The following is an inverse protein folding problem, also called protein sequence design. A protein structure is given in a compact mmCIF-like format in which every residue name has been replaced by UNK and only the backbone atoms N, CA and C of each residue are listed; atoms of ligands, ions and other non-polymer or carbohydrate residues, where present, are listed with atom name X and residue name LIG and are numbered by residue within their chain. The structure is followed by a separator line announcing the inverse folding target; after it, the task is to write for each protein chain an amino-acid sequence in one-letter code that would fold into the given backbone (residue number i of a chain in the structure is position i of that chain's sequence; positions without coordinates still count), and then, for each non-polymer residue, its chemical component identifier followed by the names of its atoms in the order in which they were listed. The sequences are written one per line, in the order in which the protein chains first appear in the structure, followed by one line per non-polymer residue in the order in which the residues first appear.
data_IF_424497183793
#
_entry.id   IF_424497183793
#
_cell.length_a   1.000
_cell.length_b   1.000
_cell.length_c   1.000
_cell.angle_alpha   90.00
_cell.angle_beta   90.00
_cell.angle_gamma   90.00
#
_symmetry.space_group_name_H-M   'P 1'
#
loop_
_entity.id
_entity.type
_entity.pdbx_description
1 polymer ?
#
# COMPACT_ATOMS: atom_id res chain seq x y z
N UNK A 1 12.71 -6.03 -4.96
CA UNK A 1 11.28 -6.75 -5.17
C UNK A 1 10.16 -5.09 -4.99
N UNK A 2 9.31 -5.16 -5.75
CA UNK A 2 8.67 -3.99 -5.25
C UNK A 2 6.74 -4.21 -5.27
N UNK A 3 6.41 -3.87 -4.51
CA UNK A 3 4.98 -4.34 -4.18
C UNK A 3 4.36 -2.89 -3.84
N UNK A 4 2.66 -3.20 -4.68
CA UNK A 4 2.19 -1.64 -4.77
C UNK A 4 0.86 -2.20 -4.11
N UNK A 5 0.31 -1.45 -3.19
CA UNK A 5 -0.82 -0.82 -2.23
C UNK A 5 -1.58 -0.56 -2.89
N UNK A 6 -2.85 -0.63 -3.64
CA UNK A 6 -3.85 0.77 -3.99
C UNK A 6 -4.93 0.16 -2.65
N UNK A 7 -5.22 1.68 -2.11
CA UNK A 7 -6.41 1.79 -1.35
C UNK A 7 -7.19 3.03 -1.39
N UNK A 8 -8.23 3.24 -0.57
CA UNK A 8 -8.64 4.46 -0.25
C UNK A 8 -7.95 5.78 0.13
N UNK A 9 -8.22 6.78 0.01
CA UNK A 9 -7.11 8.04 0.73
C UNK A 9 -7.68 8.02 2.08
N UNK A 10 -7.12 9.00 3.29
CA UNK A 10 -7.75 9.27 3.93
C UNK A 10 -6.90 8.81 5.63
N UNK A 11 -5.82 8.25 5.08
CA UNK A 11 -4.90 7.35 6.00
C UNK A 11 -3.72 9.10 6.30
N UNK A 12 -3.40 8.90 7.70
CA UNK A 12 -2.27 9.56 7.83
C UNK A 12 -0.76 9.36 6.80
N UNK A 13 0.33 10.37 7.46
CA UNK A 13 1.50 10.06 7.11
C UNK A 13 2.20 8.61 7.99
N UNK A 14 1.60 9.35 8.94
CA UNK A 14 2.51 8.18 10.18
C UNK A 14 1.67 7.01 10.12
N UNK A 15 0.36 6.63 9.74
CA UNK A 15 -0.18 5.48 9.32
C UNK A 15 0.22 4.86 8.08
N UNK A 16 0.84 5.20 7.29
CA UNK A 16 1.25 4.66 6.07
C UNK A 16 2.72 4.32 6.30
N UNK A 17 3.49 5.44 7.12
CA UNK A 17 4.89 4.79 8.05
C UNK A 17 4.39 3.39 8.35
N UNK A 18 3.59 3.19 8.92
CA UNK A 18 3.41 2.42 9.99
C UNK A 18 3.14 0.95 9.09
N UNK A 19 2.37 1.24 8.03
CA UNK A 19 1.95 0.10 7.15
C UNK A 19 2.66 -0.55 6.09
N UNK A 20 4.12 0.63 5.92
CA UNK A 20 5.08 0.10 5.10
C UNK A 20 6.04 -0.65 5.42
N UNK A 21 6.59 -0.21 6.93
CA UNK A 21 7.10 -0.78 7.52
C UNK A 21 6.94 -2.17 7.76
N UNK A 22 5.85 -2.74 8.52
CA UNK A 22 5.23 -3.85 8.72
C UNK A 22 4.84 -4.75 7.67
N UNK A 23 4.57 -4.16 6.22
CA UNK A 23 4.48 -5.12 5.25
C UNK A 23 5.94 -5.47 4.80
N UNK A 24 6.90 -4.70 4.82
CA UNK A 24 8.43 -4.91 4.93
C UNK A 24 9.36 -5.59 5.78
N UNK A 25 8.80 -5.28 6.98
CA UNK A 25 9.07 -6.99 7.94
C UNK A 25 8.58 -8.34 7.76
N UNK A 26 7.33 -8.40 7.18
CA UNK A 26 6.65 -9.63 7.52
C UNK A 26 7.32 -10.29 6.05
N UNK A 27 7.25 -9.20 4.93
CA UNK A 27 8.08 -9.98 3.85
C UNK A 27 9.70 -10.58 3.66
N UNK A 28 9.63 -10.02 4.09
CA UNK A 28 11.02 -10.18 4.53
C UNK A 28 11.54 -11.25 5.18
N UNK A 29 10.63 -11.53 6.49
CA UNK A 29 10.80 -12.69 7.25
C UNK A 29 10.56 -13.81 6.46
N UNK A 30 9.31 -13.76 5.93
CA UNK A 30 8.61 -15.09 5.15
C UNK A 30 9.32 -15.04 4.00
N UNK A 31 9.68 -14.35 2.99
CA UNK A 31 10.94 -15.18 1.90
C UNK A 31 11.73 -14.79 2.10
N UNK A 32 12.49 -15.03 3.24
CA UNK A 32 14.01 -14.97 3.50
C UNK A 32 14.80 -14.07 2.57
N UNK A 33 14.31 -12.33 2.51
CA UNK A 33 15.31 -11.63 1.81
C UNK A 33 15.48 -10.28 2.46
N UNK A 34 16.63 -9.87 2.29
CA UNK A 34 17.08 -8.27 3.02
C UNK A 34 15.48 -7.33 2.61
N UNK A 35 15.37 -6.88 4.06
CA UNK A 35 13.93 -5.37 3.98
C UNK A 35 14.85 -4.37 2.84
N UNK A 36 16.39 -4.22 3.11
CA UNK A 36 16.64 -3.01 1.47
C UNK A 36 16.50 -4.13 0.48
N UNK A 37 15.77 -4.98 0.24
CA UNK A 37 15.30 -5.75 -1.21
C UNK A 37 14.05 -5.58 -1.09
N UNK A 38 12.68 -4.75 -0.71
CA UNK A 38 11.68 -4.62 -0.67
C UNK A 38 11.56 -3.32 -0.68
N UNK A 39 10.55 -2.45 -1.97
CA UNK A 39 10.11 -1.59 -1.98
C UNK A 39 8.61 -1.38 -2.03
N UNK A 40 7.75 -0.79 -1.42
CA UNK A 40 6.48 -0.90 -0.56
C UNK A 40 5.74 0.82 -2.12
N UNK A 41 4.90 0.51 -2.85
CA UNK A 41 4.39 1.41 -2.85
C UNK A 41 3.12 2.12 -2.51
N UNK A 42 2.31 2.52 -2.26
CA UNK A 42 1.36 3.16 -2.05
C UNK A 42 0.21 4.38 -3.01
N UNK A 43 -0.56 3.61 -3.38
CA UNK A 43 -1.28 4.10 -4.75
C UNK A 43 -2.71 4.71 -3.54
N UNK A 44 -3.01 5.59 -3.77
CA UNK A 44 -4.09 6.23 -3.38
C UNK A 44 -5.26 6.98 -4.04
N UNK A 45 -5.89 6.29 -4.99
CA UNK A 45 -6.47 7.56 -6.03
C UNK A 45 -7.87 8.54 -5.47
N UNK A 46 -7.95 9.69 -6.13
CA UNK A 46 -9.32 10.15 -5.43
C UNK A 46 -10.50 9.57 -5.61
N UNK A 47 -11.19 9.59 -4.67
CA UNK A 47 -12.36 8.77 -4.35
C UNK A 47 -13.42 8.57 -6.03
N UNK A 48 -13.42 9.91 -6.57
CA UNK A 48 -13.55 10.01 -8.01
C UNK A 48 -13.29 9.28 -9.05
N UNK A 49 -12.06 8.82 -8.75
CA UNK A 49 -11.14 7.74 -9.88
C UNK A 49 -11.85 6.24 -9.22
N UNK A 50 -12.40 5.95 -8.55
CA UNK A 50 -13.44 4.80 -7.94
C UNK A 50 -14.62 4.26 -8.68
N UNK A 51 -14.87 3.32 -8.89
CA UNK A 51 -15.93 2.42 -9.78
C UNK A 51 -16.58 1.59 -9.05
N UNK A 52 -17.00 0.83 -8.71
CA UNK A 52 -17.78 -0.41 -8.23
C UNK A 52 -19.08 -0.32 -8.94
N UNK A 53 -19.55 -1.61 -9.66
CA UNK A 53 -20.61 -2.04 -10.27
C UNK A 53 -20.79 -0.79 -11.03
N UNK A 54 -20.36 -0.28 -11.89
CA UNK A 54 -20.58 0.92 -12.81
C UNK A 54 -20.84 2.21 -12.09
N UNK A 55 -20.66 2.42 -10.87
CA UNK A 55 -21.04 3.71 -9.88
C UNK A 55 -19.87 3.76 -9.42
N UNK A 56 -19.48 5.19 -9.60
CA UNK A 56 -18.51 6.11 -9.56
C UNK A 56 -18.97 6.29 -7.43
N UNK A 57 -17.49 6.37 -6.97
CA UNK A 57 -17.61 6.58 -5.60
C UNK A 57 -17.85 8.14 -5.06
N UNK A 58 -16.90 8.93 -5.91
CA UNK A 58 -16.93 10.21 -5.31
C UNK A 58 -18.30 11.15 -5.53
#
# INVERSE_FOLDING_TARGET
MIIEITMFPGRTKEQKKALIERVTEKLAERLSIAATDVFIVINEPADENWGMAGKQRG
#
